data_IF_037109512493
#
_entry.id   IF_037109512493
#
_cell.length_a   1.000
_cell.length_b   1.000
_cell.length_c   1.000
_cell.angle_alpha   90.00
_cell.angle_beta   90.00
_cell.angle_gamma   90.00
#
_symmetry.space_group_name_H-M   'P 1'
#
loop_
_entity.id
_entity.type
_entity.pdbx_description
1 polymer ?
#
# COMPACT_ATOMS: atom_id res chain seq x y z
N UNK A 1 -8.40 2.99 21.17
CA UNK A 1 -7.70 3.23 19.99
C UNK A 1 -6.85 1.41 20.19
N UNK A 2 -7.99 0.45 18.84
CA UNK A 2 -7.02 -1.06 18.82
C UNK A 2 -5.62 -0.76 17.87
N UNK A 3 -4.84 -1.46 18.20
CA UNK A 3 -3.49 -1.42 17.70
C UNK A 3 -3.05 -2.64 18.08
N UNK A 4 -2.28 -2.94 16.87
CA UNK A 4 -1.24 -4.19 16.80
C UNK A 4 -0.11 -4.51 16.24
N UNK A 5 0.65 -5.13 16.72
CA UNK A 5 1.84 -4.94 16.23
C UNK A 5 2.85 -6.73 16.48
N UNK A 6 3.23 -6.45 14.95
CA UNK A 6 3.65 -7.51 14.75
C UNK A 6 5.55 -7.75 14.06
N UNK A 7 6.61 -8.17 14.69
CA UNK A 7 7.97 -8.17 14.47
C UNK A 7 8.35 -9.33 14.27
N UNK A 8 9.67 -9.30 13.89
CA UNK A 8 10.38 -10.38 13.85
C UNK A 8 10.04 -11.81 13.18
N UNK A 9 8.77 -12.02 12.78
CA UNK A 9 8.05 -13.21 12.44
C UNK A 9 7.45 -13.03 11.19
N UNK A 10 7.19 -14.45 10.06
CA UNK A 10 6.39 -14.48 9.63
C UNK A 10 5.13 -14.21 9.51
N UNK A 11 4.11 -13.71 8.79
CA UNK A 11 3.23 -12.98 8.75
C UNK A 11 2.15 -14.27 7.85
N UNK A 12 1.09 -14.21 8.07
CA UNK A 12 0.05 -14.47 7.32
C UNK A 12 -0.86 -13.54 6.80
N UNK A 13 -0.65 -12.58 5.74
CA UNK A 13 -1.56 -11.29 5.47
C UNK A 13 -2.82 -11.98 5.26
N UNK A 14 -3.22 -12.83 5.04
CA UNK A 14 -4.58 -13.61 4.56
C UNK A 14 -5.55 -13.50 6.28
N UNK A 15 -4.88 -13.77 7.14
CA UNK A 15 -5.19 -13.41 8.43
C UNK A 15 -5.38 -12.41 8.83
N UNK A 16 -4.66 -11.18 8.31
CA UNK A 16 -4.76 -9.85 8.51
C UNK A 16 -6.73 -9.37 8.07
N UNK A 17 -7.03 -10.15 7.17
CA UNK A 17 -8.55 -9.74 6.84
C UNK A 17 -9.19 -10.61 7.45
N UNK A 18 -9.30 -11.10 8.73
CA UNK A 18 -10.21 -11.46 9.56
C UNK A 18 -11.07 -10.03 9.57
N UNK A 19 -12.23 -10.80 9.63
CA UNK A 19 -13.90 -9.06 10.11
C UNK A 19 -13.72 -8.99 11.08
N UNK A 20 -12.81 -9.53 12.28
CA UNK A 20 -12.68 -8.99 13.86
C UNK A 20 -11.99 -7.88 14.01
N UNK A 21 -10.57 -7.74 12.98
CA UNK A 21 -9.62 -6.99 13.28
C UNK A 21 -9.83 -5.48 12.52
N UNK A 22 -10.87 -5.44 11.57
CA UNK A 22 -11.56 -4.46 10.78
C UNK A 22 -11.96 -3.23 11.73
N UNK A 23 -11.98 -3.29 13.13
CA UNK A 23 -11.89 -1.94 13.49
C UNK A 23 -9.90 -1.74 14.30
N UNK A 24 -9.21 -2.14 14.00
CA UNK A 24 -8.10 -1.50 13.78
C UNK A 24 -7.50 0.00 13.27
N UNK A 25 -7.37 0.78 14.53
CA UNK A 25 -6.59 2.33 13.24
C UNK A 25 -5.07 2.17 13.33
N UNK A 26 -4.35 1.05 13.99
CA UNK A 26 -3.08 1.41 13.56
C UNK A 26 -2.51 -0.40 13.74
N UNK A 27 -1.73 -0.20 12.68
CA UNK A 27 -1.11 -1.65 12.13
C UNK A 27 0.70 -1.76 12.00
N UNK A 28 0.82 -2.52 12.76
CA UNK A 28 2.65 -2.48 12.69
C UNK A 28 3.14 -3.80 11.91
N UNK A 29 3.87 -3.87 11.12
CA UNK A 29 4.85 -4.78 10.76
C UNK A 29 6.23 -4.51 10.25
N UNK A 30 6.95 -4.76 11.45
CA UNK A 30 8.04 -4.57 11.49
C UNK A 30 9.05 -5.86 11.02
N UNK A 31 10.00 -5.56 10.01
CA UNK A 31 10.87 -6.83 9.98
C UNK A 31 10.39 -8.31 9.62
N UNK A 32 9.15 -8.43 9.36
CA UNK A 32 8.12 -9.48 9.06
C UNK A 32 8.47 -10.11 7.68
N UNK A 33 10.01 -9.54 6.79
CA UNK A 33 9.86 -10.06 5.69
C UNK A 33 9.14 -10.09 4.34
N UNK A 34 8.08 -8.67 4.27
CA UNK A 34 7.49 -8.25 3.48
C UNK A 34 7.71 -7.99 1.79
N UNK A 35 8.16 -8.63 0.70
CA UNK A 35 8.77 -8.57 -0.97
C UNK A 35 7.69 -7.17 -1.04
N UNK A 36 5.91 -7.80 -0.70
CA UNK A 36 5.07 -7.13 -1.50
C UNK A 36 4.06 -6.41 -0.69
N UNK A 37 3.35 -4.98 -1.24
CA UNK A 37 2.37 -4.32 -0.12
C UNK A 37 1.38 -5.21 0.02
N UNK A 38 0.64 -5.56 1.22
CA UNK A 38 -0.51 -6.59 1.47
C UNK A 38 -1.49 -5.86 1.32
N UNK A 39 -2.09 -6.49 0.97
CA UNK A 39 -3.84 -6.39 0.39
C UNK A 39 -4.88 -6.37 2.31
N UNK A 40 -4.46 -5.21 2.65
CA UNK A 40 -5.83 -5.29 3.85
C UNK A 40 -6.72 -4.76 3.60
N UNK A 41 -7.50 -5.36 2.70
CA UNK A 41 -9.00 -4.70 2.30
C UNK A 41 -9.61 -4.85 3.36
N UNK A 42 -10.25 -5.60 4.36
CA UNK A 42 -11.03 -5.40 5.56
C UNK A 42 -10.96 -4.31 6.32
N UNK A 43 -9.21 -4.09 6.52
CA UNK A 43 -8.98 -2.74 7.54
C UNK A 43 -9.51 -1.12 7.33
N UNK A 44 -10.59 -1.32 6.71
CA UNK A 44 -10.98 -0.19 6.54
C UNK A 44 -10.91 1.08 7.60
N UNK A 45 -10.70 1.01 8.94
CA UNK A 45 -10.50 1.64 10.06
C UNK A 45 -9.00 2.58 10.17
N UNK A 46 -7.90 1.72 9.74
CA UNK A 46 -6.78 1.93 10.08
C UNK A 46 -6.44 3.46 9.27
N UNK A 47 -5.82 3.99 10.42
CA UNK A 47 -4.70 5.40 9.81
C UNK A 47 -3.61 5.63 10.12
N UNK A 48 -2.80 4.26 11.06
CA UNK A 48 -1.47 4.42 10.72
C UNK A 48 -1.26 2.88 10.47
N UNK A 49 -0.18 3.20 9.26
CA UNK A 49 -0.12 1.36 8.93
C UNK A 49 1.68 1.88 8.76
N UNK A 50 2.35 0.59 9.45
CA UNK A 50 3.76 0.77 9.68
C UNK A 50 4.01 -0.45 9.12
N UNK A 51 5.48 -0.12 7.73
CA UNK A 51 5.72 -1.46 7.46
C UNK A 51 7.37 -1.49 7.08
N UNK A 52 7.72 -1.18 8.04
CA UNK A 52 8.73 -0.65 8.21
C UNK A 52 9.83 -1.28 8.10
N UNK A 53 11.35 -1.48 7.62
CA UNK A 53 12.19 -2.50 7.32
C UNK A 53 11.78 -3.76 7.07
N UNK A 54 10.78 -4.00 5.83
CA UNK A 54 10.42 -5.04 5.22
C UNK A 54 11.62 -4.53 3.79
N UNK A 55 11.19 -6.00 2.63
CA UNK A 55 11.75 -5.54 1.66
C UNK A 55 11.25 -5.52 0.24
N UNK A 56 10.04 -4.58 0.25
CA UNK A 56 9.19 -4.07 -0.38
C UNK A 56 10.11 -3.05 -1.45
N UNK A 57 10.48 -4.13 -2.51
CA UNK A 57 10.71 -3.16 -3.70
C UNK A 57 9.90 -2.13 -4.41
N UNK A 58 8.68 -2.66 -4.81
CA UNK A 58 7.61 -2.09 -5.65
C UNK A 58 6.39 -1.66 -4.76
N UNK A 59 5.34 -0.61 -4.52
CA UNK A 59 4.53 -0.60 -3.49
C UNK A 59 3.67 -1.07 -5.12
N UNK A 60 3.18 -1.82 -5.42
CA UNK A 60 2.13 -2.79 -6.31
C UNK A 60 1.02 -2.42 -5.44
N UNK A 61 -0.38 -1.95 -6.20
CA UNK A 61 -1.18 -1.46 -5.45
C UNK A 61 -2.56 -2.29 -5.95
N UNK A 62 -2.34 -3.08 -7.08
CA UNK A 62 -3.16 -3.91 -8.45
C UNK A 62 -3.99 -4.90 -7.59
N UNK A 63 -3.47 -5.57 -6.30
CA UNK A 63 -4.01 -6.47 -5.24
C UNK A 63 -5.82 -5.35 -4.67
N UNK A 64 -5.68 -4.58 -4.71
CA UNK A 64 -6.87 -3.43 -4.25
C UNK A 64 -8.00 -3.25 -5.03
N UNK A 65 -7.65 -3.85 -6.34
CA UNK A 65 -8.40 -3.20 -7.68
C UNK A 65 -9.44 -4.46 -8.01
N UNK A 66 -8.46 -5.95 -7.67
CA UNK A 66 -8.96 -6.90 -7.62
C UNK A 66 -10.42 -7.11 -7.96
N UNK A 67 -11.11 -8.06 -8.73
CA UNK A 67 -12.66 -8.58 -8.06
C UNK A 67 -12.96 -8.48 -7.03
N UNK A 68 -12.12 -9.67 -6.54
CA UNK A 68 -12.29 -10.11 -4.71
C UNK A 68 -12.19 -8.93 -3.53
N UNK A 69 -11.44 -8.04 -4.09
CA UNK A 69 -11.15 -7.48 -3.11
C UNK A 69 -11.04 -5.40 -3.59
N UNK A 70 -12.33 -4.93 -4.74
CA UNK A 70 -12.82 -4.09 -5.34
C UNK A 70 -13.06 -2.69 -3.97
N UNK A 71 -13.80 -3.37 -3.48
CA UNK A 71 -14.01 -1.98 -2.44
C UNK A 71 -12.66 -1.58 -1.44
N UNK A 72 -11.61 -2.70 -2.04
CA UNK A 72 -10.30 -2.47 -0.97
C UNK A 72 -9.58 -1.32 -0.36
N UNK A 73 -10.11 -0.28 -0.09
CA UNK A 73 -9.34 1.04 -0.29
C UNK A 73 -9.26 0.94 1.58
N UNK A 74 -8.27 2.16 1.91
CA UNK A 74 -7.96 2.78 3.10
C UNK A 74 -8.29 3.48 3.39
N UNK A 75 -9.75 3.94 3.37
CA UNK A 75 -9.60 5.75 3.36
C UNK A 75 -9.74 6.24 4.55
N UNK A 76 -9.52 6.10 5.33
CA UNK A 76 -8.90 6.75 7.23
C UNK A 76 -7.53 6.38 7.00
N UNK A 77 -6.78 5.93 6.09
CA UNK A 77 -4.94 6.24 6.23
C UNK A 77 -4.90 7.49 6.58
N UNK A 78 -3.90 7.86 7.26
CA UNK A 78 -3.21 9.19 7.50
C UNK A 78 -1.96 9.43 7.41
N UNK A 79 -0.97 8.02 7.75
CA UNK A 79 -0.05 7.97 7.46
C UNK A 79 0.53 6.36 7.22
N UNK A 80 1.22 6.05 5.94
CA UNK A 80 1.88 5.09 5.78
C UNK A 80 3.99 5.10 5.99
N UNK A 81 3.74 4.25 6.72
CA UNK A 81 5.18 4.19 7.09
C UNK A 81 6.44 3.20 6.30
N UNK A 82 7.27 3.25 5.29
CA UNK A 82 8.01 2.59 4.70
C UNK A 82 9.39 2.87 4.52
N UNK A 83 9.64 3.17 5.59
CA UNK A 83 11.31 3.48 5.38
C UNK A 83 11.82 2.38 5.90
N UNK A 84 13.37 2.30 5.98
CA UNK A 84 14.12 0.78 5.73
C UNK A 84 13.06 -0.09 4.58
N UNK A 85 12.85 0.18 3.43
CA UNK A 85 12.57 -0.67 2.31
C UNK A 85 13.20 -0.08 1.33
N UNK A 86 13.57 -1.27 0.09
CA UNK A 86 14.33 -0.81 -1.05
C UNK A 86 13.38 -0.32 -1.75
N UNK A 87 12.76 0.76 -1.84
CA UNK A 87 11.32 0.93 -2.74
C UNK A 87 12.14 1.78 -4.15
N UNK A 88 12.08 1.12 -5.28
CA UNK A 88 11.91 1.86 -6.27
C UNK A 88 11.31 2.79 -7.30
N UNK A 89 9.97 1.95 -7.16
CA UNK A 89 8.83 2.15 -7.77
C UNK A 89 7.69 2.27 -6.76
N UNK A 90 6.40 3.27 -7.28
CA UNK A 90 4.98 3.35 -6.53
C UNK A 90 4.10 3.11 -7.62
N UNK A 91 3.05 3.14 -7.21
CA UNK A 91 1.91 2.70 -8.22
C UNK A 91 1.10 4.17 -8.05
N UNK A 92 0.79 4.64 -9.02
CA UNK A 92 0.47 5.89 -9.14
C UNK A 92 -1.02 5.93 -8.59
N UNK A 93 -1.63 5.19 -8.64
CA UNK A 93 -3.25 4.78 -8.16
C UNK A 93 -3.08 4.48 -6.27
N UNK A 94 -1.90 4.68 -6.10
CA UNK A 94 -2.22 4.86 -4.37
C UNK A 94 -2.90 6.05 -2.95
N UNK A 95 -2.87 7.19 -4.39
CA UNK A 95 -4.40 8.27 -4.17
C UNK A 95 -5.46 7.92 -4.08
N UNK A 96 -5.97 6.48 -4.77
CA UNK A 96 -7.34 5.91 -4.78
C UNK A 96 -7.55 4.89 -3.80
N UNK A 97 -6.39 4.33 -3.06
CA UNK A 97 -6.67 2.85 -2.81
C UNK A 97 -6.19 4.00 -0.83
N UNK A 98 -5.81 5.18 -0.77
CA UNK A 98 -5.44 5.87 0.27
C UNK A 98 -6.20 7.39 -0.08
N UNK A 99 -7.72 7.53 0.23
CA UNK A 99 -8.40 8.21 -0.01
C UNK A 99 -8.53 9.48 0.62
N UNK A 100 -7.79 9.44 1.75
CA UNK A 100 -7.50 10.56 2.65
C UNK A 100 -6.90 11.64 2.10
N UNK A 101 -7.39 12.94 1.85
CA UNK A 101 -6.64 13.91 1.38
C UNK A 101 -5.24 14.48 2.15
N UNK A 102 -5.52 13.93 3.55
CA UNK A 102 -4.11 14.37 4.39
C UNK A 102 -3.12 12.85 4.54
N UNK A 103 -3.42 12.17 4.01
CA UNK A 103 -2.64 10.85 4.00
C UNK A 103 -1.14 11.30 3.28
N UNK A 104 -0.19 10.81 4.12
CA UNK A 104 1.05 10.78 4.14
C UNK A 104 2.06 10.01 4.40
N UNK A 105 3.03 9.69 3.25
CA UNK A 105 4.06 8.05 3.40
C UNK A 105 5.32 8.41 3.40
N UNK A 106 5.84 7.79 4.19
CA UNK A 106 7.38 8.20 4.93
C UNK A 106 8.50 7.60 4.32
N UNK A 107 9.23 7.55 3.48
CA UNK A 107 10.39 6.94 2.61
C UNK A 107 11.90 7.68 3.29
N UNK A 108 12.74 6.84 3.09
CA UNK A 108 14.08 6.90 3.43
C UNK A 108 14.67 8.31 3.15
N UNK A 109 14.91 8.17 1.41
CA UNK A 109 15.84 9.15 0.95
C UNK A 109 14.74 10.65 0.43
N UNK A 110 13.29 10.40 0.93
CA UNK A 110 12.30 11.30 0.70
C UNK A 110 11.59 12.24 1.92
N UNK A 111 11.94 11.48 3.30
CA UNK A 111 11.02 11.85 4.08
C UNK A 111 9.89 11.53 4.27
N UNK A 112 9.18 12.68 4.88
CA UNK A 112 7.34 12.47 4.82
C UNK A 112 7.01 13.32 3.51
N UNK A 113 6.23 13.16 2.94
CA UNK A 113 4.94 13.38 1.47
C UNK A 113 4.22 12.86 1.69
N UNK A 114 3.03 14.03 0.90
CA UNK A 114 1.82 14.34 1.28
C UNK A 114 1.70 13.81 -0.27
N UNK A 115 0.82 12.05 -0.12
CA UNK A 115 0.16 11.30 -1.39
C UNK A 115 -0.69 12.11 -2.12
N UNK A 116 -1.43 13.35 -2.00
CA UNK A 116 -2.08 13.87 -2.48
C UNK A 116 -1.33 15.37 -3.08
N UNK A 117 -0.17 15.27 -2.80
CA UNK A 117 0.77 16.40 -3.26
C UNK A 117 1.42 16.26 -3.77
N UNK A 118 2.71 17.17 -4.08
CA UNK A 118 3.94 17.30 -5.22
C UNK A 118 4.91 15.80 -4.71
N UNK A 119 3.71 14.43 -4.76
CA UNK A 119 4.67 13.52 -4.48
C UNK A 119 5.75 13.34 -5.51
N UNK A 120 5.51 13.38 -7.03
CA UNK A 120 6.01 13.02 -7.89
C UNK A 120 7.45 13.84 -7.93
N UNK A 121 7.42 15.16 -7.91
CA UNK A 121 8.80 15.64 -7.70
C UNK A 121 10.01 15.17 -6.76
N UNK A 122 8.99 15.15 -5.47
CA UNK A 122 9.88 14.60 -4.53
C UNK A 122 10.26 13.17 -4.47
N UNK A 123 9.68 12.09 -5.46
CA UNK A 123 10.15 11.30 -5.58
C UNK A 123 11.19 10.86 -6.63
N UNK A 124 10.98 11.96 -7.64
CA UNK A 124 11.85 12.02 -8.94
C UNK A 124 13.34 12.27 -8.34
N UNK A 125 13.26 13.29 -7.49
CA UNK A 125 14.66 13.50 -6.80
C UNK A 125 15.33 12.48 -6.68
N UNK A 126 14.78 11.44 -5.79
CA UNK A 126 15.71 10.71 -5.23
C UNK A 126 15.75 8.90 -6.18
N UNK A 127 14.80 9.10 -7.50
CA UNK A 127 15.12 8.15 -8.56
C UNK A 127 14.13 6.91 -8.37
N UNK A 128 12.87 7.48 -7.89
CA UNK A 128 12.03 6.63 -7.48
C UNK A 128 10.60 7.06 -8.21
N UNK A 129 10.28 5.38 -9.20
CA UNK A 129 9.26 5.92 -10.62
C UNK A 129 7.95 5.93 -9.88
N UNK A 130 7.29 6.76 -9.91
CA UNK A 130 5.55 6.50 -10.23
C UNK A 130 5.19 6.17 -10.97
N UNK A 131 4.48 4.91 -11.09
CA UNK A 131 4.10 3.84 -12.74
C UNK A 131 2.81 4.42 -12.11
N UNK A 132 2.15 4.56 -13.53
CA UNK A 132 0.97 4.08 -13.96
C UNK A 132 0.65 2.88 -13.78
N UNK A 133 -0.71 2.64 -13.92
CA UNK A 133 -1.15 1.08 -14.23
C UNK A 133 -1.04 0.75 -15.39
N UNK A 134 -0.24 -0.32 -15.97
CA UNK A 134 -0.73 -1.04 -17.29
C UNK A 134 -2.14 -1.17 -17.76
N UNK A 135 -2.47 0.07 -18.84
CA UNK A 135 -3.99 -0.16 -19.32
C UNK A 135 -3.59 -1.55 -19.90
N UNK A 136 -4.88 -2.51 -19.33
CA UNK A 136 -4.83 -3.94 -19.55
C UNK A 136 -5.38 -3.85 -20.93
N UNK A 137 -4.93 -4.04 -22.01
CA UNK A 137 -4.81 -4.55 -23.33
C UNK A 137 -6.05 -4.85 -23.24
N UNK A 138 -7.21 -4.00 -24.11
CA UNK A 138 -8.39 -4.47 -24.40
C UNK A 138 -8.30 -5.90 -25.66
N UNK A 139 -7.28 -6.07 -26.13
CA UNK A 139 -6.71 -6.74 -27.23
C UNK A 139 -7.29 -8.49 -26.47
N UNK A 140 -6.48 -8.50 -25.55
CA UNK A 140 -6.79 -10.40 -24.93
C UNK A 140 -8.11 -10.43 -24.63
N UNK A 141 -9.54 -9.76 -24.53
CA UNK A 141 -10.94 -10.60 -24.38
C UNK A 141 -11.35 -10.37 -25.73
N UNK A 142 -10.91 -10.49 -27.37
CA UNK A 142 -11.55 -10.61 -28.55
C UNK A 142 -11.04 -12.24 -28.79
N UNK A 143 -10.35 -13.01 -28.45
CA UNK A 143 -10.23 -14.24 -28.73
C UNK A 143 -10.51 -15.41 -28.20
N UNK A 144 -11.84 -15.20 -27.26
CA UNK A 144 -12.86 -16.46 -27.36
C UNK A 144 -14.07 -16.77 -27.84
N UNK A 145 -14.26 -15.99 -29.40
CA UNK A 145 -15.67 -15.77 -29.81
C UNK A 145 -15.60 -16.39 -31.32
N UNK A 146 -13.98 -17.31 -31.87
CA UNK A 146 -14.54 -18.13 -33.35
C UNK A 146 -14.47 -18.87 -32.80
#
# INVERSE_FOLDING_TARGET
>A
MWNLEISNATIDIAALNNPDLSKINELALFDVGLKEMPCLYNLKSIKYLCLNNNQIGHVNLQSYFDAETSDGTMPKLEYLDLCGNHISKIDARIKEVCSNKSAEIGLDRVGLCSIHGNMKDKLDKVGIELVEPDEKNDSDVKNWLN
#
